data_IF_674694618408
#
_entry.id   IF_674694618408
#
_cell.length_a   1.000
_cell.length_b   1.000
_cell.length_c   1.000
_cell.angle_alpha   90.00
_cell.angle_beta   90.00
_cell.angle_gamma   90.00
#
_symmetry.space_group_name_H-M   'P 1'
#
loop_
_entity.id
_entity.type
_entity.pdbx_description
1 polymer ?
#
# COMPACT_ATOMS: atom_id res chain seq x y z
N UNK A 1 25.48 -3.48 -11.90
CA UNK A 1 25.35 -3.21 -10.71
C UNK A 1 25.09 -2.02 -10.29
N UNK A 2 24.95 -0.79 -11.70
CA UNK A 2 23.93 0.42 -11.73
C UNK A 2 22.27 -0.03 -11.25
N UNK A 3 21.93 -1.21 -11.68
CA UNK A 3 20.32 -1.38 -11.29
C UNK A 3 19.82 -1.16 -9.68
N UNK A 4 20.88 -1.36 -9.01
CA UNK A 4 20.63 -1.38 -7.31
C UNK A 4 20.60 -0.13 -6.99
N UNK A 5 21.43 0.59 -7.06
CA UNK A 5 21.89 2.26 -6.85
C UNK A 5 20.71 2.95 -6.89
N UNK A 6 19.55 2.93 -8.37
CA UNK A 6 18.71 3.20 -8.63
C UNK A 6 17.17 2.90 -8.28
N UNK A 7 17.35 1.88 -7.44
CA UNK A 7 16.20 1.32 -6.82
C UNK A 7 16.35 1.76 -5.58
N UNK A 8 17.32 1.67 -4.73
CA UNK A 8 17.67 2.39 -3.44
C UNK A 8 17.37 4.20 -3.68
N UNK A 9 17.78 4.96 -5.01
CA UNK A 9 17.34 6.35 -4.85
C UNK A 9 15.99 6.75 -5.00
N UNK A 10 15.37 5.42 -5.76
CA UNK A 10 13.50 5.57 -6.35
C UNK A 10 13.23 5.56 -4.65
N UNK A 11 13.39 4.45 -3.79
CA UNK A 11 12.83 4.29 -2.50
C UNK A 11 12.78 5.46 -1.49
N UNK A 12 14.14 5.87 -1.48
CA UNK A 12 14.59 7.28 -0.55
C UNK A 12 13.74 8.50 -1.16
N UNK A 13 13.57 8.23 -2.46
CA UNK A 13 12.79 9.50 -2.87
C UNK A 13 11.35 9.56 -2.51
N UNK A 14 10.98 8.39 -2.67
CA UNK A 14 9.41 8.15 -1.98
C UNK A 14 9.33 8.51 -0.34
N UNK A 15 10.39 7.97 0.32
CA UNK A 15 10.07 8.26 1.73
C UNK A 15 10.37 9.30 2.13
N UNK A 16 10.65 10.28 1.55
CA UNK A 16 10.78 11.82 1.42
C UNK A 16 9.53 12.05 0.90
N UNK A 17 9.03 11.99 0.03
CA UNK A 17 7.95 12.59 -0.43
C UNK A 17 6.59 12.06 0.56
N UNK A 18 6.73 11.12 0.75
CA UNK A 18 5.80 10.45 1.85
C UNK A 18 5.95 11.00 3.09
N UNK A 19 7.05 11.54 3.79
CA UNK A 19 7.53 12.56 4.90
C UNK A 19 6.58 13.90 4.45
N UNK A 20 6.94 14.52 3.66
CA UNK A 20 6.61 15.69 3.20
C UNK A 20 5.09 15.89 3.17
N UNK A 21 4.39 14.85 2.55
CA UNK A 21 2.97 14.72 2.17
C UNK A 21 2.23 14.68 3.44
N UNK A 22 2.88 13.74 4.42
CA UNK A 22 2.08 13.33 5.78
C UNK A 22 2.49 14.84 6.92
N UNK A 23 2.89 15.80 6.61
CA UNK A 23 3.43 16.97 7.20
C UNK A 23 2.36 17.69 6.92
N UNK A 24 2.35 18.44 5.03
CA UNK A 24 1.37 19.13 4.72
C UNK A 24 -0.33 18.71 4.72
N UNK A 25 -0.45 17.09 5.12
CA UNK A 25 -2.09 16.46 5.43
C UNK A 25 -1.93 16.77 7.13
N UNK A 26 -1.33 16.84 7.77
CA UNK A 26 -1.22 16.83 9.38
C UNK A 26 -1.63 15.58 9.81
N UNK A 27 -0.57 14.56 9.47
CA UNK A 27 -0.47 13.33 10.07
C UNK A 27 0.66 12.32 9.69
N UNK A 28 1.51 13.49 10.90
CA UNK A 28 2.89 13.20 11.05
C UNK A 28 3.35 12.06 11.44
N UNK A 29 2.22 11.81 12.83
CA UNK A 29 2.32 10.65 13.87
C UNK A 29 1.52 9.29 13.14
N UNK A 30 0.68 9.44 12.18
CA UNK A 30 0.38 8.23 11.41
C UNK A 30 1.83 6.99 11.28
N UNK A 31 1.94 5.80 10.93
CA UNK A 31 2.79 4.83 11.12
C UNK A 31 2.67 4.17 9.68
N UNK A 32 2.55 5.28 8.28
CA UNK A 32 2.28 4.61 6.79
C UNK A 32 3.70 3.55 7.05
N UNK A 33 3.22 2.49 6.37
CA UNK A 33 4.66 1.11 6.03
C UNK A 33 4.28 1.59 4.29
N UNK A 34 5.52 2.26 4.00
CA UNK A 34 5.71 2.53 2.42
C UNK A 34 5.84 1.06 1.84
N UNK A 35 7.07 0.32 2.15
CA UNK A 35 7.71 -1.08 1.72
C UNK A 35 6.41 -2.15 1.65
N UNK A 36 5.11 -2.25 2.76
CA UNK A 36 3.94 -2.64 2.83
C UNK A 36 3.10 -2.34 1.31
N UNK A 37 2.83 -1.05 1.31
CA UNK A 37 2.16 -0.41 -0.09
C UNK A 37 2.62 -0.88 -1.13
N UNK A 38 4.06 -0.31 -1.43
CA UNK A 38 4.72 -0.97 -2.33
C UNK A 38 4.53 -2.18 -3.01
N UNK A 39 4.54 -2.78 -2.28
CA UNK A 39 4.30 -4.66 -2.25
C UNK A 39 2.89 -5.48 -2.76
N UNK A 40 1.87 -4.38 -1.95
CA UNK A 40 0.96 -4.73 -2.64
C UNK A 40 -0.06 -4.18 -3.43
N UNK A 41 0.85 -2.43 -4.19
CA UNK A 41 0.52 -2.35 -5.30
C UNK A 41 1.18 -3.71 -6.63
N UNK A 42 2.84 -3.45 -6.27
CA UNK A 42 3.39 -4.88 -7.08
C UNK A 42 2.39 -6.15 -7.30
N UNK A 43 2.14 -6.56 -6.16
CA UNK A 43 1.25 -7.31 -6.52
C UNK A 43 0.26 -7.79 -7.31
N UNK A 44 -1.18 -6.60 -7.11
CA UNK A 44 -2.01 -6.33 -7.93
C UNK A 44 -1.28 -6.24 -9.21
N UNK A 45 -0.51 -5.03 -9.62
CA UNK A 45 -0.09 -5.18 -10.88
C UNK A 45 0.51 -5.91 -11.29
N UNK A 46 1.13 -7.23 -11.05
CA UNK A 46 1.50 -8.39 -11.87
C UNK A 46 0.40 -9.61 -11.99
N UNK A 47 -0.66 -9.08 -10.75
CA UNK A 47 -1.88 -10.49 -10.93
C UNK A 47 -2.96 -9.78 -11.51
N UNK A 48 -3.13 -8.61 -11.85
CA UNK A 48 -4.53 -8.41 -12.34
C UNK A 48 -4.05 -7.80 -13.76
N UNK A 49 -3.91 -6.31 -13.67
CA UNK A 49 -2.67 -5.06 -14.89
C UNK A 49 -2.20 -3.81 -13.96
N UNK A 50 -1.20 -3.78 -14.83
CA UNK A 50 -0.36 -2.99 -14.39
C UNK A 50 -1.49 -1.40 -13.51
N UNK A 51 -2.46 -1.16 -14.04
CA UNK A 51 -3.64 -0.03 -13.44
C UNK A 51 -3.86 -0.75 -12.19
N UNK A 52 -4.17 -1.70 -12.35
CA UNK A 52 -4.68 -2.52 -10.72
C UNK A 52 -3.64 -1.85 -9.44
N UNK A 53 -2.57 -1.38 -9.55
CA UNK A 53 -1.56 -1.24 -8.52
C UNK A 53 -2.37 0.12 -7.98
N UNK A 54 -2.53 1.14 -8.28
CA UNK A 54 -3.34 2.25 -7.45
C UNK A 54 -4.77 2.16 -7.18
N UNK A 55 -5.28 1.27 -7.99
CA UNK A 55 -6.55 1.30 -7.56
C UNK A 55 -6.52 -0.06 -6.32
N UNK A 56 -5.73 -0.53 -6.11
CA UNK A 56 -6.03 -1.44 -4.99
C UNK A 56 -5.48 -0.61 -3.99
N UNK A 57 -4.19 0.18 -3.31
CA UNK A 57 -3.60 0.76 -2.91
C UNK A 57 -4.75 2.09 -2.47
N UNK A 58 -5.84 2.52 -3.19
CA UNK A 58 -6.47 3.46 -2.83
C UNK A 58 -7.76 3.13 -2.26
N UNK A 59 -8.29 2.00 -2.70
CA UNK A 59 -9.46 1.22 -1.98
C UNK A 59 -8.75 0.66 -0.84
N UNK A 60 -7.74 0.09 -0.18
CA UNK A 60 -7.54 -0.51 0.88
C UNK A 60 -7.40 0.87 1.89
N UNK A 61 -6.54 1.79 1.68
CA UNK A 61 -6.26 2.67 2.22
C UNK A 61 -7.60 3.47 2.97
N UNK A 62 -8.63 3.73 1.65
CA UNK A 62 -9.69 4.37 1.88
C UNK A 62 -11.05 3.30 2.98
N UNK A 63 -10.38 2.35 3.27
CA UNK A 63 -11.33 1.24 3.83
C UNK A 63 -10.68 1.72 5.31
N UNK A 64 -9.08 1.36 5.53
CA UNK A 64 -8.69 1.52 6.42
C UNK A 64 -8.95 2.81 7.12
N UNK A 65 -9.31 3.91 6.71
CA UNK A 65 -9.28 5.25 7.47
C UNK A 65 -10.81 5.48 7.53
N UNK A 66 -11.91 4.59 7.05
CA UNK A 66 -13.11 4.84 7.40
C UNK A 66 -13.17 3.63 8.47
N UNK A 67 -12.88 3.00 8.86
CA UNK A 67 -12.68 1.77 10.16
C UNK A 67 -12.56 2.48 11.38
N UNK A 68 -11.27 3.28 11.41
CA UNK A 68 -10.68 3.76 11.99
C UNK A 68 -11.89 5.35 12.39
N UNK A 69 -11.85 5.81 11.25
CA UNK A 69 -12.84 7.33 11.75
C UNK A 69 -14.29 6.70 12.39
N UNK A 70 -14.32 5.38 11.93
CA UNK A 70 -16.48 5.37 12.78
C UNK A 70 -16.05 4.13 13.98
N UNK A 71 -14.60 4.56 14.36
CA UNK A 71 -14.07 3.23 15.65
C UNK A 71 -14.60 2.24 15.53
N UNK A 72 -14.78 1.21 14.66
CA UNK A 72 -14.71 0.05 14.15
C UNK A 72 -13.15 -1.00 14.61
N UNK A 73 -12.31 -0.13 13.79
CA UNK A 73 -10.80 -0.60 14.40
C UNK A 73 -9.73 0.32 14.42
N UNK A 74 -8.68 0.10 15.16
CA UNK A 74 -7.57 1.28 14.69
C UNK A 74 -6.71 1.05 13.58
N UNK A 75 -5.82 1.85 13.39
CA UNK A 75 -5.60 2.18 11.85
C UNK A 75 -4.88 1.05 11.70
N UNK A 76 -3.81 0.39 12.43
CA UNK A 76 -2.96 -0.80 12.38
C UNK A 76 -4.07 -1.88 12.14
N UNK A 77 -4.82 -2.22 13.01
CA UNK A 77 -5.66 -3.57 12.85
C UNK A 77 -6.20 -3.19 11.02
N UNK A 78 -6.99 -1.96 11.02
CA UNK A 78 -8.07 -1.65 10.09
C UNK A 78 -6.80 -1.63 8.49
N UNK A 79 -5.13 -1.46 8.38
CA UNK A 79 -4.55 -1.29 7.15
C UNK A 79 -4.23 -2.78 7.05
N UNK A 80 -4.04 -3.55 8.36
CA UNK A 80 -3.67 -4.93 8.19
C UNK A 80 -4.73 -6.15 7.40
N UNK A 81 -5.99 -5.85 8.08
CA UNK A 81 -6.71 -6.37 7.75
C UNK A 81 -7.65 -6.00 6.26
N UNK A 82 -7.40 -4.69 5.66
CA UNK A 82 -7.66 -4.07 4.29
C UNK A 82 -6.74 -4.85 3.16
N UNK A 83 -5.28 -5.17 3.51
CA UNK A 83 -4.41 -5.63 2.91
C UNK A 83 -4.21 -7.23 2.92
N UNK A 84 -4.90 -7.22 3.77
CA UNK A 84 -5.12 -9.43 4.06
C UNK A 84 -6.03 -9.97 2.81
N UNK A 85 -6.87 -9.15 2.89
CA UNK A 85 -7.96 -9.15 2.17
C UNK A 85 -8.22 -8.64 0.68
N UNK A 86 -7.33 -7.45 0.49
CA UNK A 86 -7.08 -7.55 -1.03
C UNK A 86 -5.69 -8.94 -1.44
N UNK A 87 -4.72 -9.45 -0.54
CA UNK A 87 -3.85 -10.10 -0.88
C UNK A 87 -4.31 -12.20 -0.78
N UNK A 88 -5.68 -12.02 -0.28
CA UNK A 88 -6.06 -13.52 -0.59
C UNK A 88 -7.02 -13.39 -1.83
N UNK A 89 -7.46 -12.19 -2.44
CA UNK A 89 -7.72 -12.02 -3.61
C UNK A 89 -6.83 -12.23 -4.64
N UNK A 90 -6.07 -11.87 -4.71
CA UNK A 90 -4.41 -11.53 -5.89
C UNK A 90 -4.05 -13.06 -5.67
N UNK A 91 -3.65 -14.23 -4.71
CA UNK A 91 -3.36 -15.75 -4.36
C UNK A 91 -4.23 -15.98 -4.90
N UNK A 92 -6.07 -16.12 -4.65
CA UNK A 92 -6.62 -17.07 -5.92
C UNK A 92 -7.04 -16.61 -7.24
N UNK A 93 -6.53 -15.68 -7.34
CA UNK A 93 -6.54 -15.00 -8.69
C UNK A 93 -5.18 -16.06 -9.81
N UNK A 94 -4.04 -15.78 -8.55
CA UNK A 94 -2.80 -16.29 -9.52
C UNK A 94 -3.17 -18.11 -9.68
N UNK A 95 -3.67 -18.26 -8.59
CA UNK A 95 -4.18 -19.69 -8.53
C UNK A 95 -5.17 -20.57 -9.60
N UNK A 96 -6.02 -19.20 -10.02
CA UNK A 96 -7.12 -19.29 -10.85
C UNK A 96 -6.82 -19.86 -12.22
N UNK A 97 -5.43 -18.94 -12.68
CA UNK A 97 -4.45 -18.47 -13.80
C UNK A 97 -3.85 -19.48 -14.53
N UNK A 98 -3.17 -20.36 -13.54
CA UNK A 98 -2.14 -21.25 -13.65
C UNK A 98 -2.92 -22.81 -13.92
#
# INVERSE_FOLDING_TARGET
>A
MENTDEASAAREAIALWVEELKHHLEIDEVPIDVDAILKLAGEAAHTVVRPAAPVTTFITGYVAGLAQASGQAGYEEATRAATEVAQELLDRRSHAVG
#
